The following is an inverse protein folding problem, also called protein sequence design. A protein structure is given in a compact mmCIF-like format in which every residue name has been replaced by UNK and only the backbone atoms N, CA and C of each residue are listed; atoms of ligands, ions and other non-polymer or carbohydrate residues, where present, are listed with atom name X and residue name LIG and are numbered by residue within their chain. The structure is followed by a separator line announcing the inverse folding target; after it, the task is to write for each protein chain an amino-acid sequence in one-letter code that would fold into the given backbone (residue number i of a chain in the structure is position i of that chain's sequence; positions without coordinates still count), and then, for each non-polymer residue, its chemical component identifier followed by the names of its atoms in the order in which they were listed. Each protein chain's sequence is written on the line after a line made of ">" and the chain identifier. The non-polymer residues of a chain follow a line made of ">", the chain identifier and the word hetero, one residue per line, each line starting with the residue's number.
data_IF_889579870371
#
_entry.id   IF_889579870371
#
_cell.length_a   1.000
_cell.length_b   1.000
_cell.length_c   1.000
_cell.angle_alpha   90.00
_cell.angle_beta   90.00
_cell.angle_gamma   90.00
#
_symmetry.space_group_name_H-M   'P 1'
#
loop_
_entity.id
_entity.type
_entity.pdbx_description
1 polymer ?
#
# COMPACT_ATOMS: atom_id res chain seq x y z
N UNK A 1 12.56 -21.07 23.32
CA UNK A 1 12.78 -19.75 22.02
C UNK A 1 11.75 -19.60 21.37
N UNK A 2 10.70 -19.09 21.44
CA UNK A 2 9.67 -19.06 20.35
C UNK A 2 9.78 -18.48 18.93
N UNK A 3 9.78 -18.94 17.92
CA UNK A 3 10.81 -18.44 16.38
C UNK A 3 9.90 -17.46 15.53
N UNK A 4 8.33 -17.11 16.54
CA UNK A 4 7.55 -16.29 15.97
C UNK A 4 6.75 -15.37 16.87
N UNK A 5 7.03 -13.97 16.49
CA UNK A 5 6.67 -12.74 17.11
C UNK A 5 5.83 -12.25 16.45
N UNK A 6 4.29 -12.16 17.42
CA UNK A 6 3.13 -11.57 17.16
C UNK A 6 3.54 -10.01 17.47
N UNK A 7 3.14 -9.14 16.49
CA UNK A 7 2.76 -7.60 17.31
C UNK A 7 2.03 -6.66 16.78
N UNK A 8 0.73 -5.97 17.42
CA UNK A 8 0.16 -5.43 16.38
C UNK A 8 0.88 -4.24 15.80
N UNK A 9 -0.16 -3.57 14.57
CA UNK A 9 0.45 -2.64 14.29
C UNK A 9 -0.18 -1.02 15.21
N UNK A 10 0.63 -0.01 15.73
CA UNK A 10 0.17 1.05 15.60
C UNK A 10 -0.40 1.98 14.56
N UNK A 11 -1.55 2.40 15.47
CA UNK A 11 -2.17 3.69 14.11
C UNK A 11 -2.01 5.06 15.27
N UNK A 12 -1.93 5.80 14.54
CA UNK A 12 -1.76 7.46 14.38
C UNK A 12 -3.30 7.53 14.11
N UNK A 13 -3.55 8.39 15.07
CA UNK A 13 -5.31 9.43 14.69
C UNK A 13 -4.87 10.39 14.30
N UNK A 14 -5.31 10.70 13.08
CA UNK A 14 -5.12 12.17 12.22
C UNK A 14 -6.51 12.64 12.04
N UNK A 15 -6.61 13.55 12.53
CA UNK A 15 -8.08 14.61 12.48
C UNK A 15 -8.15 15.79 12.08
N UNK A 16 -8.39 16.27 11.13
CA UNK A 16 -8.07 17.91 10.13
C UNK A 16 -6.54 17.77 10.28
N UNK A 17 -6.30 19.15 10.63
CA UNK A 17 -4.55 18.99 10.18
C UNK A 17 -4.13 17.99 11.58
N UNK A 18 -4.28 17.27 12.07
CA UNK A 18 -3.26 16.19 12.96
C UNK A 18 -3.34 15.23 11.73
N UNK A 19 -3.91 14.92 10.63
CA UNK A 19 -3.34 13.84 9.78
C UNK A 19 -1.18 14.47 9.25
N UNK A 20 -1.27 15.36 9.28
CA UNK A 20 0.09 15.65 8.95
C UNK A 20 1.36 15.36 9.77
N UNK A 21 0.67 15.53 10.68
CA UNK A 21 1.46 15.48 12.39
C UNK A 21 1.57 13.76 12.51
N UNK A 22 0.66 12.95 12.01
CA UNK A 22 0.61 11.74 12.15
C UNK A 22 1.34 10.85 10.99
N UNK A 23 1.37 11.49 9.73
CA UNK A 23 2.30 10.99 8.62
C UNK A 23 3.31 11.77 8.87
N UNK A 24 3.76 12.66 9.34
CA UNK A 24 5.33 12.63 9.68
C UNK A 24 5.94 11.93 10.52
N UNK A 25 4.89 11.32 11.60
CA UNK A 25 5.74 11.09 12.56
C UNK A 25 5.92 8.99 12.14
N UNK A 26 4.96 9.01 11.57
CA UNK A 26 5.05 7.42 11.22
C UNK A 26 6.07 7.17 10.31
N UNK A 27 6.70 8.35 9.45
CA UNK A 27 7.47 8.40 8.54
C UNK A 27 9.13 8.49 9.02
N UNK A 28 9.03 9.67 9.98
CA UNK A 28 10.24 9.64 11.07
C UNK A 28 10.75 8.48 11.40
N UNK A 29 9.72 7.63 11.74
CA UNK A 29 10.02 6.32 12.69
C UNK A 29 10.35 5.29 11.83
N UNK A 30 10.20 5.40 10.30
CA UNK A 30 9.99 4.85 9.56
C UNK A 30 12.08 5.10 9.05
N UNK A 31 12.51 6.22 8.79
CA UNK A 31 13.90 6.44 8.61
C UNK A 31 14.76 6.25 9.89
N UNK A 32 14.32 6.62 11.19
CA UNK A 32 15.14 6.21 12.17
C UNK A 32 15.25 4.53 12.18
N UNK A 33 14.73 3.85 11.57
CA UNK A 33 14.67 2.51 11.68
C UNK A 33 13.92 1.64 12.46
N UNK A 34 13.20 2.59 13.38
CA UNK A 34 12.27 2.07 14.58
C UNK A 34 10.94 0.88 13.84
N UNK A 35 10.90 0.47 12.94
CA UNK A 35 10.15 -0.50 12.38
C UNK A 35 11.29 -1.86 12.26
N UNK A 36 10.57 -3.00 13.15
CA UNK A 36 11.65 -4.31 12.76
C UNK A 36 10.82 -4.89 11.04
N UNK A 37 10.11 -4.23 10.54
CA UNK A 37 9.94 -4.70 9.03
C UNK A 37 10.07 -3.38 7.82
N UNK A 38 10.41 -3.94 6.98
CA UNK A 38 10.44 -2.64 6.10
C UNK A 38 8.72 -2.65 5.75
N UNK A 39 8.99 -0.57 5.35
CA UNK A 39 8.02 0.26 4.97
C UNK A 39 7.89 0.23 3.70
N UNK A 40 6.97 0.82 3.23
CA UNK A 40 7.17 1.08 1.41
C UNK A 40 5.84 2.09 1.39
N UNK A 41 5.37 2.66 2.34
CA UNK A 41 4.49 4.24 2.43
C UNK A 41 3.29 4.14 3.89
N UNK A 42 2.62 4.50 3.31
CA UNK A 42 1.61 4.71 4.48
C UNK A 42 0.19 4.05 4.08
N UNK A 43 -0.80 3.80 5.07
CA UNK A 43 -2.08 3.53 5.00
C UNK A 43 -2.90 4.24 5.31
N UNK A 44 -4.00 4.96 5.08
CA UNK A 44 -4.96 5.39 5.40
C UNK A 44 -6.20 4.58 5.77
N UNK A 45 -6.65 4.73 7.03
CA UNK A 45 -7.38 3.75 6.85
C UNK A 45 -9.02 4.44 8.08
N UNK A 46 -10.59 4.86 6.85
CA UNK A 46 -11.32 5.36 7.65
C UNK A 46 -11.65 5.05 9.51
N UNK A 47 -11.37 6.09 10.49
CA UNK A 47 -11.96 5.63 11.99
C UNK A 47 -12.95 5.13 12.35
N UNK A 48 -14.34 6.05 11.73
CA UNK A 48 -15.73 5.43 11.57
C UNK A 48 -16.30 4.28 10.64
N UNK A 49 -15.13 3.80 10.32
CA UNK A 49 -15.80 2.83 9.30
C UNK A 49 -14.97 1.65 9.64
N UNK A 50 -15.56 0.55 10.23
CA UNK A 50 -15.39 -0.86 9.92
C UNK A 50 -14.38 -1.74 9.15
N UNK A 51 -13.62 -2.20 9.31
CA UNK A 51 -13.12 -2.52 7.97
C UNK A 51 -13.44 -3.74 7.21
N UNK A 52 -14.04 -4.08 6.13
CA UNK A 52 -14.86 -4.76 5.27
C UNK A 52 -16.77 -3.77 5.18
N UNK A 53 -17.03 -2.97 5.89
CA UNK A 53 -17.62 -2.40 5.79
C UNK A 53 -17.74 -1.33 4.56
N UNK A 54 -18.92 -1.04 3.81
CA UNK A 54 -19.35 0.28 3.41
C UNK A 54 -20.36 1.48 3.89
N UNK A 55 -20.82 1.41 5.02
CA UNK A 55 -21.50 2.19 5.78
C UNK A 55 -21.02 1.95 6.84
N UNK A 56 -21.11 3.17 7.95
CA UNK A 56 -20.98 2.60 9.21
C UNK A 56 -22.66 2.18 10.24
N UNK A 57 -22.37 1.10 10.70
CA UNK A 57 -23.17 0.02 11.43
C UNK A 57 -23.47 -1.33 10.33
N UNK A 58 -23.33 -1.53 9.02
CA UNK A 58 -23.68 -2.31 8.67
C UNK A 58 -22.00 -3.43 8.88
N UNK A 59 -23.42 -4.86 8.21
CA UNK A 59 -22.26 -5.48 8.58
C UNK A 59 -21.15 -6.14 7.33
N UNK A 60 -20.02 -6.67 7.15
CA UNK A 60 -19.59 -7.00 6.37
C UNK A 60 -19.93 -8.07 5.34
N UNK A 61 -20.34 -8.12 4.47
CA UNK A 61 -21.07 -8.75 3.26
C UNK A 61 -20.39 -9.58 2.35
N UNK A 62 -18.91 -9.11 2.12
CA UNK A 62 -18.06 -10.31 1.55
C UNK A 62 -16.72 -9.99 1.60
N UNK A 63 -16.13 -11.01 2.59
CA UNK A 63 -14.67 -10.95 2.71
C UNK A 63 -13.90 -11.19 1.15
N UNK A 64 -14.41 -11.76 0.50
CA UNK A 64 -13.54 -12.07 -0.94
C UNK A 64 -13.09 -10.50 -1.33
N UNK A 65 -14.03 -9.40 -1.05
CA UNK A 65 -13.70 -8.40 -2.10
C UNK A 65 -12.84 -7.27 -1.56
N UNK A 66 -11.78 -6.56 -2.44
CA UNK A 66 -11.07 -5.57 -1.94
C UNK A 66 -11.62 -4.31 -1.35
N UNK A 67 -11.47 -4.60 -0.03
CA UNK A 67 -12.25 -3.21 0.91
C UNK A 67 -11.30 -1.91 0.19
N UNK A 68 -12.06 -1.12 -0.17
CA UNK A 68 -12.26 0.23 -1.39
C UNK A 68 -11.80 1.51 -0.57
N UNK A 69 -12.37 1.23 0.82
CA UNK A 69 -12.09 2.48 1.81
C UNK A 69 -11.14 2.76 2.20
N UNK A 70 -10.05 1.75 2.17
CA UNK A 70 -8.09 2.38 2.56
C UNK A 70 -7.66 2.50 1.39
N UNK A 71 -6.82 3.52 1.82
CA UNK A 71 -6.12 4.52 0.78
C UNK A 71 -4.24 3.99 1.35
N UNK A 72 -3.94 3.31 0.21
CA UNK A 72 -2.19 3.41 0.25
C UNK A 72 -1.77 4.91 -0.20
N UNK A 73 -0.68 5.50 0.38
CA UNK A 73 0.35 6.20 0.00
C UNK A 73 1.77 6.18 -0.07
N UNK A 74 2.17 5.93 -1.26
CA UNK A 74 4.00 5.64 -1.52
C UNK A 74 4.58 6.60 -2.16
N UNK A 75 5.64 6.77 -1.58
CA UNK A 75 6.64 7.46 -1.79
C UNK A 75 7.35 7.30 -3.68
N UNK A 76 7.78 8.59 -4.76
CA UNK A 76 7.49 8.26 -5.63
C UNK A 76 8.50 7.21 -6.45
N UNK A 77 9.26 6.72 -5.11
CA UNK A 77 10.81 5.89 -5.72
C UNK A 77 10.03 4.41 -5.75
N UNK A 78 9.30 4.30 -4.73
CA UNK A 78 8.28 3.14 -4.57
C UNK A 78 7.34 2.72 -5.72
N UNK A 79 6.69 3.78 -6.27
CA UNK A 79 6.10 3.63 -7.53
C UNK A 79 6.60 2.82 -9.00
N UNK A 80 5.80 2.09 -8.94
CA UNK A 80 5.95 0.77 -10.19
C UNK A 80 4.78 1.13 -11.01
N UNK A 81 4.70 0.97 -12.51
CA UNK A 81 3.98 0.71 -13.66
C UNK A 81 4.12 -0.55 -14.11
N UNK A 82 3.12 -0.75 -14.13
CA UNK A 82 3.42 -2.47 -14.67
C UNK A 82 2.97 -2.57 -16.40
N UNK A 83 3.76 -2.62 -17.26
CA UNK A 83 3.26 -3.00 -18.61
C UNK A 83 3.00 -4.37 -19.25
N UNK A 84 2.40 -4.06 -20.41
CA UNK A 84 2.28 -5.44 -20.78
C UNK A 84 3.15 -5.55 -21.76
N UNK A 85 4.33 -6.31 -22.26
CA UNK A 85 5.38 -6.31 -22.90
C UNK A 85 4.70 -7.51 -24.14
N UNK A 86 4.85 -7.08 -25.52
CA UNK A 86 4.49 -7.89 -26.66
C UNK A 86 5.76 -8.07 -27.71
N UNK A 87 6.51 -9.05 -28.01
CA UNK A 87 7.75 -8.90 -28.89
C UNK A 87 7.29 -8.70 -30.29
N UNK A 88 7.29 -7.86 -31.34
CA UNK A 88 7.20 -7.65 -32.29
C UNK A 88 7.93 -8.82 -33.12
N UNK A 89 7.60 -9.55 -33.85
CA UNK A 89 8.05 -10.66 -35.18
C UNK A 89 9.02 -9.56 -36.25
N UNK A 90 9.91 -10.07 -36.56
CA UNK A 90 10.15 -9.58 -37.78
C UNK A 90 9.73 -10.11 -39.22
N UNK A 91 9.90 -10.13 -40.25
CA UNK A 91 9.29 -10.24 -41.42
C UNK A 91 9.63 -11.75 -41.33
N UNK A 92 11.09 -12.54 -41.42
CA UNK A 92 11.19 -13.67 -41.30
C UNK A 92 10.67 -14.55 -39.91
N UNK A 93 9.75 -14.15 -39.14
CA UNK A 93 9.17 -14.48 -38.20
C UNK A 93 9.88 -14.73 -36.57
N UNK A 94 11.12 -13.89 -36.79
CA UNK A 94 12.16 -13.96 -35.56
C UNK A 94 11.57 -13.06 -34.52
N UNK A 95 11.98 -13.40 -33.50
CA UNK A 95 12.03 -11.99 -32.55
C UNK A 95 12.60 -10.80 -33.06
N UNK A 96 11.66 -9.69 -33.09
CA UNK A 96 12.47 -8.59 -33.10
C UNK A 96 12.81 -7.28 -31.81
N UNK A 97 13.88 -7.04 -31.21
CA UNK A 97 14.45 -6.33 -30.27
C UNK A 97 14.29 -4.65 -31.04
N UNK A 98 13.08 -4.07 -30.18
CA UNK A 98 12.88 -2.44 -30.50
C UNK A 98 13.46 -1.93 -29.40
N UNK A 99 13.97 -1.03 -29.39
CA UNK A 99 14.52 0.02 -27.89
C UNK A 99 13.00 1.03 -27.90
N UNK A 100 12.82 0.84 -26.86
CA UNK A 100 11.32 1.79 -26.59
C UNK A 100 12.20 2.64 -25.57
N UNK A 101 11.91 4.02 -25.59
CA UNK A 101 12.02 5.69 -24.73
C UNK A 101 10.96 6.05 -25.00
#
# INVERSE_FOLDING_TARGET
>A
MCPLRLEAKQFQIGDGEGIFDACSTILQKGTDGLFEYETDGLIFTPAALGVGFDKAGDQAKNFKVTWKHSFKWKPAKYNTIDFLVTTQKSETGDDAVKNIF
#
